data_IF_838695597405
#
_entry.id   IF_838695597405
#
_cell.length_a   1.000
_cell.length_b   1.000
_cell.length_c   1.000
_cell.angle_alpha   90.00
_cell.angle_beta   90.00
_cell.angle_gamma   90.00
#
_symmetry.space_group_name_H-M   'P 1'
#
loop_
_entity.id
_entity.type
_entity.pdbx_description
1 polymer ?
#
# COMPACT_ATOMS: atom_id res chain seq x y z
N UNK A 1 -18.11 -9.98 5.73
CA UNK A 1 -16.75 -9.46 6.30
C UNK A 1 -15.75 -9.19 5.29
N UNK A 2 -15.35 -8.50 4.76
CA UNK A 2 -14.21 -8.62 3.59
C UNK A 2 -13.21 -8.07 5.24
N UNK A 3 -12.61 -9.10 4.96
CA UNK A 3 -11.31 -8.40 5.78
C UNK A 3 -10.26 -7.67 5.12
N UNK A 4 -10.23 -6.07 5.21
CA UNK A 4 -9.37 -5.57 4.29
C UNK A 4 -7.85 -5.66 4.54
N UNK A 5 -6.95 -6.20 3.77
CA UNK A 5 -5.69 -6.71 4.34
C UNK A 5 -4.52 -5.66 4.67
N UNK A 6 -3.66 -6.09 5.19
CA UNK A 6 -2.79 -4.72 6.03
C UNK A 6 -1.25 -4.75 4.49
N UNK A 7 -1.71 -3.28 4.24
CA UNK A 7 -0.19 -3.34 3.26
C UNK A 7 1.10 -3.64 3.72
N UNK A 8 1.18 -3.77 4.94
CA UNK A 8 2.32 -4.58 5.27
C UNK A 8 2.57 -5.79 5.30
N UNK A 9 1.36 -6.62 5.51
CA UNK A 9 1.36 -8.48 5.62
C UNK A 9 1.84 -8.31 3.88
N UNK A 10 1.63 -7.42 2.94
CA UNK A 10 2.17 -7.80 1.68
C UNK A 10 3.71 -8.05 1.56
N UNK A 11 4.27 -9.34 0.48
CA UNK A 11 5.58 -9.41 -0.08
C UNK A 11 5.55 -8.17 -1.03
N UNK A 12 6.61 -8.08 -1.40
CA UNK A 12 6.97 -7.13 -2.41
C UNK A 12 6.79 -7.70 -4.22
N UNK A 13 6.52 -8.87 -4.00
CA UNK A 13 5.86 -9.90 -4.92
C UNK A 13 3.88 -9.47 -5.31
N UNK A 14 3.40 -9.67 -4.02
CA UNK A 14 1.62 -9.24 -3.66
C UNK A 14 1.66 -8.07 -4.38
N UNK A 15 2.73 -6.97 -3.44
CA UNK A 15 2.50 -5.74 -4.14
C UNK A 15 2.71 -5.66 -5.56
N UNK A 16 3.65 -6.20 -6.68
CA UNK A 16 3.59 -5.78 -7.81
C UNK A 16 2.69 -6.73 -8.50
N UNK A 17 2.48 -7.75 -8.06
CA UNK A 17 1.15 -8.21 -8.91
C UNK A 17 -0.38 -7.45 -8.43
N UNK A 18 -0.57 -6.79 -7.49
CA UNK A 18 -1.50 -5.48 -7.42
C UNK A 18 -1.13 -4.35 -8.05
N UNK A 19 -0.08 -4.10 -7.94
CA UNK A 19 -0.27 -2.98 -9.26
C UNK A 19 -0.54 -3.33 -10.96
N UNK A 20 0.24 -4.65 -11.32
CA UNK A 20 -0.24 -4.91 -12.45
C UNK A 20 -1.89 -5.31 -12.55
N UNK A 21 -1.89 -5.47 -11.46
CA UNK A 21 -3.89 -5.56 -11.37
C UNK A 21 -4.86 -4.57 -11.67
N UNK A 22 -4.05 -3.09 -11.20
CA UNK A 22 -4.83 -1.87 -11.47
C UNK A 22 -4.36 -1.39 -12.36
N UNK A 23 -3.48 -1.60 -13.55
CA UNK A 23 -2.84 -1.35 -14.46
C UNK A 23 -1.89 -0.53 -14.95
N UNK A 24 -0.96 -0.12 -13.07
CA UNK A 24 -0.21 0.74 -13.04
C UNK A 24 1.43 0.07 -12.77
N UNK A 25 2.24 0.97 -12.96
CA UNK A 25 4.03 0.65 -13.21
C UNK A 25 4.38 -0.63 -11.61
N UNK A 26 4.94 -1.07 -12.56
CA UNK A 26 5.58 -2.19 -11.08
C UNK A 26 6.66 -1.32 -10.38
N UNK A 27 7.30 -0.50 -11.06
CA UNK A 27 8.18 0.67 -10.30
C UNK A 27 7.27 0.84 -8.75
N UNK A 28 6.03 1.08 -8.78
CA UNK A 28 5.51 1.94 -7.77
C UNK A 28 5.07 0.60 -6.32
N UNK A 29 5.45 -0.65 -7.12
CA UNK A 29 5.15 -1.46 -5.97
C UNK A 29 6.55 -1.66 -4.51
N UNK A 30 7.98 -0.90 -6.07
CA UNK A 30 9.13 -0.85 -5.37
C UNK A 30 8.87 0.50 -4.14
N UNK A 31 8.33 1.66 -4.76
CA UNK A 31 8.58 2.27 -3.89
C UNK A 31 7.65 2.45 -2.64
N UNK A 32 6.73 1.98 -3.06
CA UNK A 32 5.57 1.35 -1.72
C UNK A 32 6.11 0.80 -1.09
N UNK A 33 6.95 -0.44 -1.60
CA UNK A 33 7.57 -1.07 0.05
C UNK A 33 8.63 -0.69 0.35
N UNK A 34 9.45 0.29 -0.07
CA UNK A 34 10.53 1.48 0.36
C UNK A 34 9.93 1.56 1.13
N UNK A 35 8.71 2.50 1.21
CA UNK A 35 7.98 3.25 2.20
C UNK A 35 7.91 2.71 3.49
N UNK A 36 7.22 1.33 3.06
CA UNK A 36 6.53 0.85 4.06
C UNK A 36 8.19 -0.02 4.85
N UNK A 37 8.92 -0.40 4.34
CA UNK A 37 10.38 -0.84 5.13
C UNK A 37 11.81 -0.11 5.19
N UNK A 38 11.65 1.11 4.76
CA UNK A 38 12.73 1.34 4.94
C UNK A 38 12.35 2.64 5.57
N UNK A 39 11.45 3.39 4.98
CA UNK A 39 10.85 4.76 5.11
C UNK A 39 9.88 4.29 6.89
N UNK A 40 9.44 3.58 7.04
CA UNK A 40 8.58 3.32 7.96
C UNK A 40 7.29 4.27 8.15
N UNK A 41 6.90 4.48 6.82
CA UNK A 41 5.91 5.20 6.61
C UNK A 41 4.76 4.65 7.70
N UNK A 42 3.89 6.04 8.44
CA UNK A 42 2.61 5.76 9.51
C UNK A 42 1.16 5.87 8.33
N UNK A 43 1.49 6.44 7.45
CA UNK A 43 0.18 6.58 6.51
C UNK A 43 0.18 6.43 4.95
N UNK A 44 -0.48 6.01 4.04
CA UNK A 44 -0.59 6.33 2.91
C UNK A 44 -0.24 7.90 2.53
N UNK A 45 -0.58 8.77 3.18
CA UNK A 45 -0.60 10.18 2.90
C UNK A 45 0.94 10.61 2.99
N UNK A 46 1.91 9.79 3.82
CA UNK A 46 3.55 9.96 3.91
C UNK A 46 3.86 9.75 2.88
N UNK A 47 3.32 8.81 2.25
CA UNK A 47 3.96 8.65 0.64
C UNK A 47 4.01 9.40 -0.42
N UNK A 48 4.51 10.30 -0.24
CA UNK A 48 4.83 12.17 -1.71
C UNK A 48 5.14 11.39 -2.38
N UNK A 49 6.00 10.06 -2.72
CA UNK A 49 6.47 10.08 -4.03
C UNK A 49 5.10 9.28 -4.99
N UNK A 50 4.38 8.96 -4.27
CA UNK A 50 3.07 8.41 -4.91
C UNK A 50 1.67 9.16 -5.21
N UNK A 51 1.29 9.03 -6.27
CA UNK A 51 -0.15 10.33 -6.92
C UNK A 51 -0.41 9.63 -5.64
N UNK A 52 -1.70 11.36 -5.82
CA UNK A 52 -2.82 11.02 -5.01
C UNK A 52 -3.98 9.82 -4.72
N UNK A 53 -4.55 10.01 -6.55
CA UNK A 53 -5.24 8.89 -6.87
C UNK A 53 -4.80 7.36 -6.35
N UNK A 54 -3.43 7.21 -6.42
CA UNK A 54 -2.86 5.91 -5.95
C UNK A 54 -2.91 5.74 -4.19
N UNK A 55 -2.63 6.64 -3.68
CA UNK A 55 -3.00 6.90 -2.18
C UNK A 55 -4.35 5.91 -1.38
N UNK A 56 -5.25 7.08 -2.59
CA UNK A 56 -6.61 6.71 -2.45
C UNK A 56 -7.03 5.18 -2.66
N UNK A 57 -6.78 4.77 -3.63
CA UNK A 57 -6.76 3.57 -4.29
C UNK A 57 -6.13 2.32 -2.94
N UNK A 58 -4.91 2.54 -2.33
CA UNK A 58 -4.43 1.64 -1.22
C UNK A 58 -5.29 1.71 -0.24
N UNK A 59 -6.03 3.06 -0.07
CA UNK A 59 -6.11 3.07 1.72
C UNK A 59 -8.02 2.41 1.32
N UNK A 60 -8.37 2.64 0.06
CA UNK A 60 -9.55 1.71 -0.10
C UNK A 60 -9.62 0.44 -0.04
N UNK A 61 -8.41 -0.10 -0.33
CA UNK A 61 -8.32 -1.82 -1.00
C UNK A 61 -7.65 -2.27 0.11
N UNK A 62 -6.47 -1.21 1.31
CA UNK A 62 -5.63 -1.52 2.06
C UNK A 62 -5.86 -1.01 3.36
N UNK A 63 -5.43 -1.55 4.22
CA UNK A 63 -5.03 -0.75 5.73
C UNK A 63 -3.94 -0.90 6.08
N UNK A 64 -3.34 0.16 6.68
CA UNK A 64 -2.26 0.57 6.97
C UNK A 64 -1.51 0.26 8.62
N UNK A 65 -2.69 0.26 9.41
CA UNK A 65 -2.81 0.28 11.02
C UNK A 65 -3.74 -0.24 10.88
N UNK A 66 -3.66 -2.03 11.79
CA UNK A 66 -4.48 -2.71 12.36
C UNK A 66 -4.89 -2.74 13.78
N UNK A 67 -4.46 -1.32 14.34
CA UNK A 67 -5.03 -0.97 15.80
C UNK A 67 -6.69 -0.16 15.51
N UNK A 68 -7.69 -0.74 14.62
CA UNK A 68 -8.85 -0.72 15.21
C UNK A 68 -9.35 -1.65 16.05
N UNK A 69 -9.19 -1.41 17.50
CA UNK A 69 -9.22 -1.67 18.94
C UNK A 69 -10.90 -1.20 19.14
N UNK A 70 -11.47 -2.39 18.82
CA UNK A 70 -13.45 -2.19 18.99
C UNK A 70 -13.71 -2.67 20.21
#
# INVERSE_FOLDING_TARGET
>A
MSAVKNIRSLSLAELKEYFESIGDKKFRAIQTYEWLWKKNARSFDDMSNLSLNLRKKLAEDFEFNTMTID
#
